data_IF_552783116526
#
_entry.id   IF_552783116526
#
_cell.length_a   1.000
_cell.length_b   1.000
_cell.length_c   1.000
_cell.angle_alpha   90.00
_cell.angle_beta   90.00
_cell.angle_gamma   90.00
#
_symmetry.space_group_name_H-M   'P 1'
#
loop_
_entity.id
_entity.type
_entity.pdbx_description
1 polymer ?
#
# COMPACT_ATOMS: atom_id res chain seq x y z
N UNK A 1 23.87 9.01 -25.97
CA UNK A 1 22.88 10.77 -26.14
C UNK A 1 23.23 11.38 -25.96
N UNK A 2 23.72 12.85 -26.71
CA UNK A 2 24.49 13.61 -26.20
C UNK A 2 23.79 14.38 -25.16
N UNK A 3 24.82 15.10 -24.02
CA UNK A 3 24.35 16.18 -23.31
C UNK A 3 23.96 17.25 -23.32
N UNK A 4 24.35 17.78 -24.57
CA UNK A 4 23.87 19.21 -25.24
C UNK A 4 22.86 19.82 -25.58
N UNK A 5 22.05 19.08 -25.38
CA UNK A 5 20.36 19.16 -25.25
C UNK A 5 19.67 19.78 -24.09
N UNK A 6 20.19 20.00 -22.56
CA UNK A 6 19.90 20.74 -22.19
C UNK A 6 19.34 22.62 -22.20
N UNK A 7 18.27 22.97 -22.09
CA UNK A 7 18.30 24.02 -22.49
C UNK A 7 18.69 24.98 -20.88
N UNK A 8 19.31 26.23 -21.40
CA UNK A 8 19.48 26.77 -19.93
C UNK A 8 18.67 27.25 -18.77
N UNK A 9 18.61 26.57 -17.86
CA UNK A 9 17.87 26.52 -16.19
C UNK A 9 17.68 28.30 -16.13
N UNK A 10 16.08 29.14 -16.86
CA UNK A 10 16.12 29.81 -15.98
C UNK A 10 15.77 30.05 -14.93
N UNK A 11 16.81 31.26 -14.48
CA UNK A 11 16.81 30.98 -13.06
C UNK A 11 15.60 32.05 -12.30
N UNK A 12 14.17 31.79 -12.59
CA UNK A 12 12.97 32.32 -12.64
C UNK A 12 11.84 31.47 -11.63
N UNK A 13 11.99 30.01 -11.42
CA UNK A 13 11.23 29.15 -10.57
C UNK A 13 11.47 28.67 -9.49
N UNK A 14 11.06 28.78 -8.40
CA UNK A 14 11.27 28.15 -6.88
C UNK A 14 11.28 26.96 -7.75
N UNK A 15 10.59 26.19 -8.02
CA UNK A 15 10.10 24.72 -8.34
C UNK A 15 10.35 24.45 -9.79
N UNK A 16 11.58 23.47 -10.37
CA UNK A 16 11.69 22.84 -11.57
C UNK A 16 11.20 21.78 -11.85
N UNK A 17 10.37 21.76 -12.94
CA UNK A 17 9.49 20.17 -13.31
C UNK A 17 10.67 19.70 -14.02
N UNK A 18 10.54 17.89 -14.08
CA UNK A 18 11.46 17.40 -14.26
C UNK A 18 10.96 17.26 -16.06
N UNK A 19 9.76 17.07 -16.42
CA UNK A 19 8.91 17.24 -17.95
C UNK A 19 9.44 18.24 -18.52
N UNK A 20 10.00 19.51 -18.07
CA UNK A 20 10.49 20.84 -18.64
C UNK A 20 11.78 21.22 -19.05
N UNK A 21 12.92 20.22 -18.14
CA UNK A 21 14.06 19.81 -18.39
C UNK A 21 14.39 18.82 -19.23
N UNK A 22 13.71 17.55 -18.93
CA UNK A 22 14.14 16.41 -19.36
C UNK A 22 13.17 15.71 -20.18
N UNK A 23 12.23 16.09 -21.57
CA UNK A 23 11.17 15.70 -21.92
C UNK A 23 11.29 13.92 -22.97
N UNK A 24 10.51 13.64 -22.11
CA UNK A 24 10.34 12.00 -22.31
C UNK A 24 9.99 11.38 -23.91
N UNK A 25 9.97 11.02 -24.73
CA UNK A 25 9.82 10.02 -25.66
C UNK A 25 8.71 10.60 -26.39
N UNK A 26 7.95 11.14 -27.32
CA UNK A 26 6.65 10.87 -27.72
C UNK A 26 5.47 10.05 -27.40
N UNK A 27 6.03 8.82 -27.35
CA UNK A 27 4.93 7.80 -27.17
C UNK A 27 4.59 8.08 -25.02
N UNK A 28 5.47 7.95 -24.63
CA UNK A 28 5.61 8.50 -22.81
C UNK A 28 4.56 9.57 -22.65
N UNK A 29 4.94 10.80 -23.25
CA UNK A 29 4.24 11.87 -23.11
C UNK A 29 2.70 11.53 -23.37
N UNK A 30 2.58 10.66 -24.93
CA UNK A 30 1.29 10.75 -24.80
C UNK A 30 0.84 9.94 -23.84
N UNK A 31 1.27 8.77 -23.09
CA UNK A 31 0.65 8.05 -22.32
C UNK A 31 0.64 8.84 -20.95
N UNK A 32 1.40 9.59 -20.46
CA UNK A 32 1.24 10.74 -19.39
C UNK A 32 0.11 11.51 -19.63
N UNK A 33 -0.26 11.89 -20.97
CA UNK A 33 -1.46 12.65 -20.84
C UNK A 33 -2.83 11.54 -20.83
N UNK A 34 -2.89 10.66 -21.43
CA UNK A 34 -3.50 9.59 -21.23
C UNK A 34 -4.16 9.38 -19.41
N UNK A 35 -2.82 8.98 -19.16
CA UNK A 35 -2.66 8.62 -17.75
C UNK A 35 -3.31 9.53 -16.59
N UNK A 36 -3.44 11.13 -16.82
CA UNK A 36 -3.37 11.72 -16.07
C UNK A 36 -5.07 12.59 -16.18
N UNK A 37 -5.59 12.37 -17.60
CA UNK A 37 -6.90 12.62 -17.90
C UNK A 37 -7.47 11.93 -17.34
N UNK A 38 -7.56 10.09 -17.93
CA UNK A 38 -8.95 9.27 -17.87
C UNK A 38 -8.17 8.01 -16.84
N UNK A 39 -7.13 7.43 -16.86
CA UNK A 39 -6.49 6.98 -15.94
C UNK A 39 -6.06 6.52 -14.73
N UNK A 40 -6.07 7.90 -14.11
CA UNK A 40 -5.56 8.54 -12.94
C UNK A 40 -5.94 7.63 -12.29
N UNK A 41 -7.40 7.58 -11.47
CA UNK A 41 -8.13 6.62 -10.79
C UNK A 41 -7.61 4.90 -10.50
N UNK A 42 -7.19 4.52 -11.59
CA UNK A 42 -6.43 2.94 -12.06
C UNK A 42 -5.00 2.99 -11.97
N UNK A 43 -4.16 3.92 -12.15
CA UNK A 43 -3.23 4.15 -11.67
C UNK A 43 -2.53 4.01 -10.52
N UNK A 44 -3.30 5.21 -9.74
CA UNK A 44 -3.96 4.97 -8.27
C UNK A 44 -3.76 3.22 -7.70
N UNK A 45 -4.77 2.51 -8.03
CA UNK A 45 -5.46 1.36 -7.74
C UNK A 45 -3.79 0.23 -8.05
N UNK A 46 -3.33 0.48 -9.28
CA UNK A 46 -2.53 -0.47 -9.57
C UNK A 46 -1.34 -0.16 -8.48
N UNK A 47 -0.96 1.14 -7.81
CA UNK A 47 -0.03 1.56 -6.78
C UNK A 47 -0.37 0.92 -5.74
N UNK A 48 -1.36 1.09 -5.57
CA UNK A 48 -2.26 0.62 -4.20
C UNK A 48 -1.99 -1.24 -4.22
N UNK A 49 -2.35 -1.80 -4.82
CA UNK A 49 -2.42 -3.14 -5.18
C UNK A 49 -1.20 -3.85 -5.10
N UNK A 50 0.20 -2.88 -5.97
CA UNK A 50 1.88 -3.25 -5.72
C UNK A 50 2.18 -2.93 -4.83
N UNK A 51 1.50 -1.86 -3.62
CA UNK A 51 2.31 -1.60 -2.41
C UNK A 51 1.99 -2.63 -1.50
N UNK A 52 0.72 -3.25 -2.11
CA UNK A 52 0.68 -4.61 -0.54
C UNK A 52 1.15 -5.57 -1.55
N UNK A 53 1.34 -5.60 -2.45
CA UNK A 53 2.04 -6.84 -2.84
C UNK A 53 3.36 -6.89 -2.76
N UNK A 54 4.33 -6.20 -2.76
CA UNK A 54 5.42 -5.79 -2.21
C UNK A 54 5.53 -6.60 -0.97
N UNK A 55 5.24 -5.93 0.23
CA UNK A 55 5.28 -6.70 2.04
C UNK A 55 4.57 -7.95 1.90
N UNK A 56 3.45 -8.11 1.17
CA UNK A 56 2.55 -9.94 1.52
C UNK A 56 4.02 -10.50 0.91
N UNK A 57 4.43 -10.43 -0.56
CA UNK A 57 5.40 -11.15 -1.16
C UNK A 57 6.85 -10.99 -0.06
N UNK A 58 7.24 -9.99 0.34
CA UNK A 58 8.34 -10.20 0.94
C UNK A 58 8.14 -10.99 2.24
N UNK A 59 7.19 -10.66 3.01
CA UNK A 59 6.39 -11.40 4.11
C UNK A 59 6.03 -12.69 4.54
N UNK A 60 5.59 -13.52 3.39
CA UNK A 60 5.25 -14.81 2.83
C UNK A 60 5.92 -15.78 2.65
N UNK A 61 6.75 -15.07 1.89
CA UNK A 61 7.98 -15.75 1.23
C UNK A 61 9.24 -16.40 2.50
N UNK A 62 9.46 -15.80 3.34
CA UNK A 62 10.18 -16.57 4.58
C UNK A 62 9.14 -17.25 5.40
N UNK A 63 7.87 -16.68 5.81
CA UNK A 63 7.04 -17.26 6.46
C UNK A 63 6.74 -18.85 5.50
N UNK A 64 6.86 -19.58 4.53
CA UNK A 64 6.91 -20.65 3.92
C UNK A 64 8.37 -21.09 3.85
N UNK A 65 9.32 -20.76 3.90
CA UNK A 65 10.44 -21.09 4.45
C UNK A 65 10.57 -21.91 5.92
N UNK A 66 9.95 -21.13 6.71
CA UNK A 66 9.76 -20.92 8.63
C UNK A 66 8.59 -22.36 9.09
N UNK A 67 7.75 -21.92 8.17
CA UNK A 67 6.57 -23.59 8.16
C UNK A 67 7.00 -24.82 7.47
N UNK A 68 7.60 -24.32 6.38
CA UNK A 68 7.83 -25.50 5.43
C UNK A 68 9.50 -26.12 6.31
N UNK A 69 10.22 -25.52 6.61
CA UNK A 69 11.26 -25.76 7.80
C UNK A 69 11.41 -26.54 8.88
N UNK A 70 10.01 -26.08 9.31
CA UNK A 70 9.99 -26.42 10.67
C UNK A 70 9.66 -27.40 10.64
N UNK A 71 8.49 -27.96 10.03
CA UNK A 71 7.37 -29.87 9.64
C UNK A 71 9.06 -30.26 8.96
N UNK A 72 9.92 -29.71 8.06
CA UNK A 72 11.01 -31.17 7.78
C UNK A 72 12.24 -31.00 8.39
N UNK A 73 11.80 -30.46 9.73
CA UNK A 73 13.21 -30.62 11.00
C UNK A 73 14.60 -29.48 10.29
N UNK A 74 14.19 -28.38 9.71
CA UNK A 74 15.35 -27.47 9.12
C UNK A 74 15.13 -26.02 9.40
N UNK A 75 16.06 -25.55 10.32
CA UNK A 75 16.05 -24.00 10.51
C UNK A 75 15.98 -23.54 8.86
N UNK A 76 15.17 -23.24 7.98
CA UNK A 76 15.24 -22.54 6.73
C UNK A 76 14.88 -21.03 7.02
N UNK A 77 13.78 -20.53 7.90
CA UNK A 77 13.57 -19.22 8.45
C UNK A 77 13.40 -18.98 9.94
N UNK A 78 13.35 -18.08 10.31
CA UNK A 78 12.96 -17.54 11.81
C UNK A 78 12.09 -16.45 11.86
N UNK A 79 11.57 -16.31 12.82
CA UNK A 79 10.65 -15.16 13.13
C UNK A 79 11.16 -13.39 12.62
N UNK A 80 12.29 -13.57 13.48
CA UNK A 80 12.94 -12.33 12.74
C UNK A 80 13.60 -11.91 11.35
N UNK A 81 13.40 -12.92 10.52
CA UNK A 81 13.47 -12.76 9.07
C UNK A 81 12.37 -12.33 8.77
N UNK A 82 11.38 -12.90 9.26
CA UNK A 82 9.85 -12.63 8.74
C UNK A 82 9.46 -10.86 8.87
N UNK A 83 9.96 -10.75 10.09
CA UNK A 83 9.59 -9.43 10.22
C UNK A 83 10.35 -8.06 9.68
N UNK A 84 11.79 -9.02 9.68
CA UNK A 84 12.46 -7.86 8.57
C UNK A 84 12.16 -8.09 7.49
N UNK A 85 11.56 -8.87 6.72
CA UNK A 85 11.13 -9.27 5.57
C UNK A 85 10.19 -8.24 5.23
N UNK A 86 8.74 -8.39 6.09
CA UNK A 86 7.75 -7.85 6.32
C UNK A 86 8.27 -6.10 5.96
N UNK A 87 9.24 -5.48 7.15
CA UNK A 87 9.51 -4.01 6.94
C UNK A 87 10.43 -3.89 5.68
N UNK A 88 11.27 -4.32 5.32
CA UNK A 88 11.98 -4.04 3.95
C UNK A 88 10.68 -4.46 2.77
N UNK A 89 9.92 -4.96 2.54
CA UNK A 89 8.66 -4.91 1.67
C UNK A 89 7.55 -3.63 2.24
N UNK A 90 7.51 -3.35 3.33
CA UNK A 90 6.80 -2.20 3.11
C UNK A 90 7.41 -0.92 3.12
N UNK A 91 9.07 -0.53 2.99
CA UNK A 91 9.61 0.83 2.83
C UNK A 91 9.86 0.33 1.25
N UNK A 92 9.83 -0.43 0.40
CA UNK A 92 9.27 -0.62 -0.83
C UNK A 92 8.46 -0.15 -1.21
N UNK A 93 7.38 -0.55 -0.77
CA UNK A 93 5.52 -0.30 -0.90
C UNK A 93 6.03 1.01 -1.11
N UNK A 94 6.35 1.71 0.01
CA UNK A 94 6.26 3.51 0.38
C UNK A 94 7.48 3.85 -0.58
N UNK A 95 8.59 3.23 -1.17
CA UNK A 95 9.09 3.98 -1.88
C UNK A 95 8.52 4.10 -3.59
N UNK A 96 8.11 3.22 -3.46
CA UNK A 96 7.68 2.80 -5.34
C UNK A 96 6.25 3.30 -5.25
N UNK A 97 5.55 3.23 -4.49
CA UNK A 97 3.93 3.89 -4.77
C UNK A 97 3.51 4.69 -4.27
N UNK A 98 4.05 5.00 -3.17
CA UNK A 98 3.31 6.64 -2.13
C UNK A 98 3.60 8.15 -3.22
N UNK A 99 4.31 8.14 -4.05
CA UNK A 99 4.24 9.30 -4.92
C UNK A 99 2.67 8.87 -5.39
N UNK A 100 2.55 7.96 -6.04
CA UNK A 100 1.58 7.57 -7.01
C UNK A 100 -0.14 7.81 -6.52
N UNK A 101 0.38 7.16 -4.72
CA UNK A 101 -1.34 6.80 -4.49
C UNK A 101 -1.18 7.46 -3.03
N UNK A 102 -0.65 7.72 -2.19
CA UNK A 102 0.23 8.62 -1.40
C UNK A 102 -0.09 7.24 -0.42
N UNK A 103 -0.07 5.98 -0.63
CA UNK A 103 0.31 5.03 0.22
C UNK A 103 -0.03 4.74 1.24
N UNK A 104 -1.25 4.26 1.05
CA UNK A 104 -2.08 3.28 2.17
C UNK A 104 -2.02 2.43 2.67
N UNK A 105 -2.21 1.17 1.01
CA UNK A 105 -1.33 0.01 1.45
C UNK A 105 -2.10 -0.38 2.12
N UNK A 106 -3.46 -0.54 3.07
CA UNK A 106 -3.98 -1.10 4.52
C UNK A 106 -5.36 -0.68 4.44
N UNK A 107 -6.78 -1.62 4.18
CA UNK A 107 -7.98 -0.95 4.52
C UNK A 107 -7.95 0.28 5.65
N UNK A 108 -7.63 -0.38 6.64
CA UNK A 108 -7.83 0.19 8.36
C UNK A 108 -7.32 1.52 7.87
N UNK A 109 -6.40 1.78 7.64
CA UNK A 109 -5.83 3.34 6.93
C UNK A 109 -6.52 4.11 6.16
N UNK A 110 -7.12 3.59 4.80
CA UNK A 110 -7.82 3.84 4.20
C UNK A 110 -9.18 4.69 4.78
N UNK A 111 -9.52 3.47 5.75
CA UNK A 111 -10.81 4.22 6.38
C UNK A 111 -10.44 5.57 7.62
N UNK A 112 -9.69 5.32 8.11
CA UNK A 112 -9.05 6.35 9.31
C UNK A 112 -8.95 7.15 8.56
N UNK A 113 -8.09 7.59 7.25
CA UNK A 113 -8.23 9.02 6.14
C UNK A 113 -9.34 9.53 5.55
N UNK A 114 -10.16 8.34 5.65
CA UNK A 114 -11.25 8.96 4.95
C UNK A 114 -12.71 9.58 5.61
N UNK A 115 -11.98 9.25 7.22
CA UNK A 115 -12.84 9.76 8.52
C UNK A 115 -12.39 10.87 8.79
N UNK A 116 -10.81 11.26 9.14
CA UNK A 116 -9.98 11.96 9.53
C UNK A 116 -9.68 13.15 8.92
N UNK A 117 -8.97 12.44 7.41
CA UNK A 117 -8.38 13.82 6.52
C UNK A 117 -9.46 14.13 5.41
N UNK A 118 -10.39 13.59 5.32
CA UNK A 118 -11.31 13.82 3.95
C UNK A 118 -11.25 13.02 2.76
N UNK A 119 -10.53 12.30 2.58
CA UNK A 119 -10.03 10.87 1.66
C UNK A 119 -11.48 10.90 1.18
N UNK A 120 -11.83 10.80 -0.17
CA UNK A 120 -12.87 10.30 -0.96
C UNK A 120 -13.26 8.86 -0.73
N UNK A 121 -14.69 9.12 -0.43
CA UNK A 121 -15.11 7.43 -0.43
C UNK A 121 -15.37 6.64 -1.18
N UNK A 122 -15.68 7.03 -2.38
CA UNK A 122 -15.44 6.17 -3.69
C UNK A 122 -14.01 5.73 -4.16
N UNK A 123 -13.11 6.75 -3.59
CA UNK A 123 -11.64 6.28 -3.87
C UNK A 123 -11.01 5.45 -2.56
N UNK A 124 -12.03 5.67 -1.30
CA UNK A 124 -11.70 4.36 -0.87
C UNK A 124 -11.94 3.12 -0.90
N UNK A 125 -13.21 2.99 -1.11
CA UNK A 125 -13.59 1.48 -1.66
C UNK A 125 -12.63 1.26 -2.71
N UNK A 126 -12.27 1.82 -3.63
CA UNK A 126 -11.19 1.15 -5.00
C UNK A 126 -10.14 0.95 -4.69
N UNK A 127 -9.37 2.02 -3.19
CA UNK A 127 -8.57 1.67 -2.90
C UNK A 127 -8.19 -0.12 -2.21
N UNK A 128 -9.51 -0.08 -1.06
CA UNK A 128 -9.30 -1.12 -0.34
C UNK A 128 -9.43 -2.50 -1.93
N UNK A 129 -10.17 -2.28 -2.43
CA UNK A 129 -10.89 -3.81 -3.75
C UNK A 129 -8.97 -3.84 -4.20
N UNK A 130 -8.10 -2.57 -4.55
CA UNK A 130 -7.21 -2.87 -5.09
C UNK A 130 -5.66 -3.06 -4.71
N UNK A 131 -6.24 -3.10 -3.01
CA UNK A 131 -5.07 -4.11 -1.92
C UNK A 131 -5.58 -4.67 -1.75
N UNK A 132 -6.81 -5.90 -1.75
CA UNK A 132 -6.97 -6.64 -1.77
C UNK A 132 -6.40 -7.92 -2.88
N UNK A 133 -6.63 -7.40 -3.84
CA UNK A 133 -6.20 -7.73 -5.15
C UNK A 133 -4.64 -8.53 -4.97
N UNK A 134 -4.14 -7.06 -4.51
CA UNK A 134 -2.60 -7.26 -4.62
C UNK A 134 -2.09 -8.58 -3.58
N UNK A 135 -2.53 -8.04 -2.53
CA UNK A 135 -2.10 -9.41 -1.74
C UNK A 135 -2.37 -10.50 -1.86
N UNK A 136 -3.82 -11.01 -2.73
CA UNK A 136 -3.88 -12.07 -2.94
C UNK A 136 -3.21 -12.42 -4.56
N UNK A 137 -2.46 -11.81 -5.50
CA UNK A 137 -1.73 -12.28 -6.25
C UNK A 137 -0.29 -12.42 -5.45
N UNK A 138 0.02 -11.80 -4.48
CA UNK A 138 1.45 -11.82 -3.89
C UNK A 138 1.25 -13.45 -3.37
N UNK A 139 0.30 -13.37 -2.66
CA UNK A 139 -0.14 -15.01 -1.49
C UNK A 139 -0.05 -16.12 -3.10
N UNK A 140 -0.63 -15.77 -3.96
CA UNK A 140 -0.44 -17.56 -5.22
C UNK A 140 0.72 -17.08 -5.78
N UNK A 141 1.09 -16.55 -5.97
CA UNK A 141 2.34 -16.24 -6.78
C UNK A 141 3.70 -17.31 -5.73
N UNK A 142 3.35 -16.88 -4.41
CA UNK A 142 4.40 -17.77 -3.27
C UNK A 142 4.15 -18.75 -3.57
N UNK A 143 2.70 -19.22 -3.39
CA UNK A 143 2.08 -20.52 -3.54
C UNK A 143 2.89 -21.50 -5.01
N UNK A 144 2.80 -20.98 -5.37
CA UNK A 144 3.62 -21.71 -7.33
C UNK A 144 5.01 -21.52 -7.05
N UNK A 145 5.56 -20.75 -6.23
CA UNK A 145 7.19 -20.77 -6.28
C UNK A 145 7.15 -22.03 -5.08
N UNK A 146 6.66 -21.86 -3.88
CA UNK A 146 6.96 -23.14 -3.26
C UNK A 146 6.35 -24.69 -3.48
N UNK A 147 5.29 -24.11 -4.15
CA UNK A 147 4.38 -25.66 -4.87
C UNK A 147 4.71 -27.06 -4.36
N UNK A 148 6.37 -27.56 -4.77
CA UNK A 148 6.60 -28.53 -4.92
C UNK A 148 7.63 -29.28 -3.11
N UNK A 149 7.24 -28.10 -2.49
CA UNK A 149 8.14 -28.26 -1.35
C UNK A 149 6.73 -28.01 -0.43
N UNK A 150 5.58 -27.58 -0.70
CA UNK A 150 4.15 -27.65 0.20
C UNK A 150 3.88 -28.94 -0.44
N UNK A 151 3.71 -29.22 -1.50
CA UNK A 151 3.47 -30.95 -1.80
C UNK A 151 3.81 -31.98 -0.82
N UNK A 152 5.42 -31.85 -1.10
CA UNK A 152 6.05 -33.19 -0.34
C UNK A 152 6.01 -32.87 1.25
N UNK A 153 5.84 -31.59 1.68
CA UNK A 153 5.54 -31.69 3.34
C UNK A 153 3.95 -31.89 3.59
N UNK A 154 3.13 -31.79 2.71
CA UNK A 154 1.67 -32.16 2.98
C UNK A 154 1.61 -33.58 2.73
N UNK A 155 2.06 -34.67 1.80
CA UNK A 155 2.46 -35.58 1.98
C UNK A 155 3.01 -36.77 3.11
N UNK A 156 3.73 -35.76 3.58
CA UNK A 156 4.88 -36.31 4.71
C UNK A 156 3.72 -36.14 6.03
N UNK A 157 3.04 -35.10 6.09
CA UNK A 157 2.22 -35.10 7.03
C UNK A 157 0.96 -36.16 6.89
N UNK A 158 0.61 -36.28 5.54
CA UNK A 158 -0.73 -37.25 5.46
C UNK A 158 0.07 -38.72 6.30
N UNK A 159 0.81 -38.97 5.81
CA UNK A 159 2.35 -40.55 6.08
C UNK A 159 1.71 -40.24 7.66
N UNK A 160 2.25 -39.49 8.23
CA UNK A 160 2.42 -39.50 9.42
C UNK A 160 1.34 -39.09 10.15
N UNK A 161 -0.18 -38.90 10.15
CA UNK A 161 -1.02 -38.91 10.39
C UNK A 161 -1.51 -37.40 11.30
N UNK A 162 -0.71 -36.54 11.09
CA UNK A 162 -1.01 -35.46 11.66
C UNK A 162 -1.76 -34.50 10.79
N UNK A 163 -2.29 -34.71 9.25
CA UNK A 163 -2.46 -33.53 8.37
C UNK A 163 -3.40 -32.82 8.83
N UNK A 164 -4.37 -33.38 9.67
CA UNK A 164 -5.90 -32.64 10.18
C UNK A 164 -5.48 -31.93 11.42
N UNK A 165 -4.83 -32.06 12.25
CA UNK A 165 -4.38 -31.39 13.19
C UNK A 165 -3.23 -30.10 12.73
N UNK A 166 -2.57 -30.23 11.89
CA UNK A 166 -1.67 -29.00 11.91
C UNK A 166 -2.35 -28.56 10.20
N UNK A 167 -2.64 -28.82 9.37
CA UNK A 167 -2.76 -28.23 7.62
C UNK A 167 -3.62 -27.12 8.07
N UNK A 168 -4.22 -26.23 9.06
CA UNK A 168 -4.99 -25.33 8.95
C UNK A 168 -4.56 -24.53 10.36
N UNK A 169 -3.13 -24.77 11.02
CA UNK A 169 -2.61 -23.72 11.92
C UNK A 169 -1.57 -22.64 11.59
N UNK A 170 -0.93 -21.85 12.41
CA UNK A 170 -0.14 -21.28 12.02
C UNK A 170 1.24 -22.05 11.90
N UNK A 171 1.11 -23.26 12.39
CA UNK A 171 2.69 -23.84 12.01
C UNK A 171 2.13 -25.01 11.07
N UNK A 172 1.26 -24.94 9.83
CA UNK A 172 1.22 -25.50 8.54
C UNK A 172 0.98 -25.19 7.29
N UNK A 173 1.06 -25.48 6.42
CA UNK A 173 1.10 -24.91 5.29
C UNK A 173 -0.28 -24.42 4.75
N UNK A 174 -1.12 -24.51 5.71
CA UNK A 174 -2.27 -23.10 5.16
C UNK A 174 -2.06 -21.86 5.96
N UNK A 175 -1.06 -22.19 6.83
CA UNK A 175 -0.72 -20.74 8.06
C UNK A 175 0.33 -20.12 7.08
N UNK A 176 1.19 -20.36 6.13
CA UNK A 176 1.77 -19.74 5.00
C UNK A 176 0.92 -18.36 4.51
N UNK A 177 -0.37 -18.52 4.37
CA UNK A 177 -0.85 -17.82 3.25
C UNK A 177 -1.97 -16.89 4.59
N UNK A 178 -3.07 -18.25 4.95
CA UNK A 178 -3.97 -17.35 5.88
C UNK A 178 -3.66 -17.35 7.45
N UNK A 179 -3.86 -16.31 8.30
CA UNK A 179 -3.74 -16.68 10.05
C UNK A 179 -4.27 -17.80 10.31
N UNK A 180 -4.52 -18.87 10.85
CA UNK A 180 -5.19 -19.59 12.01
C UNK A 180 -5.13 -19.46 13.74
N UNK A 181 -5.20 -20.42 14.03
CA UNK A 181 -4.94 -20.25 15.50
C UNK A 181 -5.23 -21.68 15.67
N UNK A 182 -4.25 -21.73 16.89
CA UNK A 182 -4.37 -23.31 17.48
C UNK A 182 -5.72 -23.48 18.25
N UNK A 183 -5.81 -24.74 18.10
CA UNK A 183 -6.67 -25.62 18.65
C UNK A 183 -7.42 -24.65 19.69
N UNK A 184 -8.07 -24.32 20.63
CA UNK A 184 -8.21 -23.96 22.25
C UNK A 184 -7.79 -22.55 22.38
N UNK A 185 -7.31 -21.87 21.66
CA UNK A 185 -6.67 -20.57 21.61
C UNK A 185 -8.02 -19.49 22.32
N UNK A 186 -7.28 -18.75 23.73
CA UNK A 186 -8.45 -17.20 23.90
C UNK A 186 -8.89 -16.92 23.05
N UNK A 187 -10.17 -16.73 22.27
CA UNK A 187 -10.07 -15.96 21.45
C UNK A 187 -10.02 -13.89 21.89
N UNK A 188 -10.23 -13.98 23.16
CA UNK A 188 -9.94 -12.43 23.79
C UNK A 188 -9.24 -12.00 23.86
N UNK A 189 -7.90 -12.91 24.36
CA UNK A 189 -6.35 -12.81 24.06
C UNK A 189 -6.15 -12.48 22.30
N UNK A 190 -6.16 -13.04 21.96
CA UNK A 190 -6.28 -12.91 20.41
C UNK A 190 -6.90 -11.43 19.48
N UNK A 191 -7.86 -11.17 20.39
CA UNK A 191 -8.59 -10.48 19.59
C UNK A 191 -7.53 -8.47 20.42
N UNK A 192 -7.01 -8.98 21.87
CA UNK A 192 -6.59 -8.09 22.53
C UNK A 192 -5.18 -7.77 21.93
N UNK A 193 -4.23 -8.51 21.68
CA UNK A 193 -3.06 -8.58 20.78
C UNK A 193 -3.55 -8.08 19.41
N UNK A 194 -4.03 -8.08 18.61
CA UNK A 194 -4.20 -7.82 17.13
C UNK A 194 -4.94 -6.09 17.72
N UNK A 195 -5.92 -6.07 18.25
CA UNK A 195 -6.13 -4.80 18.47
C UNK A 195 -4.72 -3.84 19.12
N UNK A 196 -4.48 -4.43 20.21
CA UNK A 196 -3.07 -3.30 21.18
C UNK A 196 -2.00 -2.80 20.03
N UNK A 197 -1.49 -4.39 18.90
CA UNK A 197 -0.65 -3.41 18.22
C UNK A 197 -0.59 -3.13 16.83
N UNK A 198 -2.19 -2.88 16.64
CA UNK A 198 -2.83 -2.20 15.15
C UNK A 198 -2.86 -0.54 16.03
N UNK A 199 -3.25 -0.79 17.68
CA UNK A 199 -3.40 0.56 17.92
C UNK A 199 -2.44 1.54 18.04
N UNK A 200 -0.92 0.75 18.39
CA UNK A 200 0.05 1.32 18.38
C UNK A 200 0.71 1.88 16.80
N UNK A 201 0.54 0.88 16.15
CA UNK A 201 1.05 0.84 14.12
C UNK A 201 0.11 2.09 13.87
N UNK A 202 -1.17 2.15 14.19
CA UNK A 202 -1.79 3.59 13.96
C UNK A 202 -1.20 4.91 14.54
N UNK A 203 -1.31 4.72 15.95
CA UNK A 203 -0.90 6.10 16.33
C UNK A 203 1.07 6.48 15.88
N UNK A 204 1.95 5.57 15.85
CA UNK A 204 3.14 5.65 15.34
C UNK A 204 2.58 6.40 13.77
N UNK A 205 2.30 5.71 12.73
CA UNK A 205 1.61 6.19 11.38
C UNK A 205 1.21 7.73 11.11
N UNK A 206 0.16 8.12 12.42
CA UNK A 206 -0.25 9.25 12.53
C UNK A 206 0.92 10.26 12.86
N UNK A 207 1.90 9.69 13.99
CA UNK A 207 2.89 10.46 14.57
C UNK A 207 4.49 10.76 13.16
N UNK A 208 4.08 9.62 12.40
CA UNK A 208 5.21 9.81 11.52
C UNK A 208 4.52 11.05 10.20
N UNK A 209 3.07 10.98 10.03
CA UNK A 209 2.49 11.60 9.05
C UNK A 209 2.45 13.20 9.51
N UNK A 210 2.29 13.96 10.76
CA UNK A 210 2.48 14.81 11.35
C UNK A 210 3.60 15.52 11.20
N UNK A 211 3.49 17.06 9.98
CA UNK A 211 4.63 17.50 9.66
C UNK A 211 5.07 17.94 10.85
N UNK A 212 4.49 18.24 12.01
CA UNK A 212 5.29 19.27 13.06
C UNK A 212 6.17 18.43 13.54
N UNK A 213 5.95 16.72 13.84
CA UNK A 213 7.20 16.22 14.32
C UNK A 213 8.13 16.45 14.20
N UNK A 214 9.05 16.93 15.25
CA UNK A 214 10.40 16.95 14.90
C UNK A 214 11.82 16.04 14.77
N UNK A 215 11.14 15.07 15.25
CA UNK A 215 11.94 13.54 15.41
C UNK A 215 11.64 12.51 13.99
N UNK A 216 10.77 13.02 13.31
CA UNK A 216 10.20 12.24 11.98
C UNK A 216 10.92 13.28 11.10
N UNK A 217 12.00 13.03 9.83
CA UNK A 217 11.78 13.53 8.16
C UNK A 217 11.04 12.58 7.23
N UNK A 218 10.65 13.05 6.35
CA UNK A 218 9.87 12.60 5.31
C UNK A 218 10.74 11.30 4.59
N UNK A 219 11.65 11.75 4.78
CA UNK A 219 12.66 10.24 4.31
C UNK A 219 12.75 9.15 5.56
N UNK A 220 12.74 9.90 6.95
CA UNK A 220 13.16 8.50 7.85
C UNK A 220 11.41 7.84 7.97
N UNK A 221 10.38 8.29 7.94
CA UNK A 221 9.23 8.14 7.76
C UNK A 221 8.66 6.25 7.43
N UNK A 222 9.02 6.49 6.15
CA UNK A 222 8.62 4.97 5.86
C UNK A 222 9.56 3.93 6.41
N UNK A 223 10.91 3.85 6.93
CA UNK A 223 11.88 2.66 7.79
C UNK A 223 11.06 2.96 9.24
N UNK A 224 10.77 4.14 9.80
CA UNK A 224 10.11 4.27 11.28
C UNK A 224 8.84 3.25 11.24
N UNK A 225 7.63 2.98 10.00
CA UNK A 225 6.43 2.63 10.09
C UNK A 225 6.91 1.45 10.29
N UNK A 226 7.39 0.99 8.54
CA UNK A 226 8.13 -0.42 8.91
C UNK A 226 8.74 -1.12 9.90
N UNK A 227 9.15 -0.77 10.82
CA UNK A 227 10.14 -1.03 11.97
C UNK A 227 9.52 -1.02 13.01
N UNK A 228 8.46 -0.46 13.28
CA UNK A 228 7.05 -0.41 14.04
C UNK A 228 6.13 -1.83 13.41
N UNK A 229 6.35 -2.32 12.17
CA UNK A 229 5.46 -3.24 11.79
C UNK A 229 6.42 -4.36 12.31
N UNK A 230 7.80 -4.39 11.96
CA UNK A 230 8.74 -5.57 12.32
C UNK A 230 8.65 -5.65 13.98
N UNK A 231 8.70 -4.37 15.22
CA UNK A 231 8.29 -4.92 16.70
C UNK A 231 7.24 -5.22 16.84
N UNK A 232 6.47 -5.18 15.94
CA UNK A 232 5.41 -6.22 16.83
C UNK A 232 4.94 -7.22 15.98
N UNK A 233 5.26 -7.55 14.79
CA UNK A 233 5.68 -9.06 14.32
C UNK A 233 6.77 -10.00 15.00
N UNK A 234 7.70 -9.78 15.54
CA UNK A 234 8.75 -9.91 16.68
C UNK A 234 8.19 -10.30 18.12
N UNK A 235 7.68 -9.72 18.08
CA UNK A 235 6.56 -9.60 19.82
C UNK A 235 5.77 -10.46 19.65
N UNK A 236 4.34 -10.08 18.59
CA UNK A 236 3.28 -10.53 19.08
C UNK A 236 2.88 -11.58 18.09
N UNK A 237 3.72 -11.50 17.03
CA UNK A 237 3.05 -12.99 15.97
C UNK A 237 2.51 -13.88 16.46
N UNK A 238 3.38 -15.02 17.35
CA UNK A 238 3.09 -16.03 17.87
C UNK A 238 1.71 -15.85 18.88
N UNK A 239 1.23 -14.80 18.97
CA UNK A 239 -0.17 -14.99 19.68
C UNK A 239 -1.57 -15.00 18.65
N UNK A 240 -0.93 -14.41 17.35
CA UNK A 240 -1.97 -13.98 15.76
C UNK A 240 -1.57 -12.82 15.52
N UNK A 241 -1.28 -12.36 14.69
CA UNK A 241 -1.57 -10.53 14.42
C UNK A 241 -1.38 -10.26 12.83
N UNK A 242 -2.74 -9.97 11.89
CA UNK A 242 -2.82 -9.99 11.03
C UNK A 242 -2.84 -8.13 10.94
N UNK A 243 -2.40 -7.25 11.83
CA UNK A 243 -2.15 -6.04 11.58
C UNK A 243 -3.04 -5.04 10.25
N UNK A 244 -3.02 -5.97 9.68
CA UNK A 244 -3.58 -5.43 8.07
C UNK A 244 -4.68 -5.92 7.54
N UNK A 245 -5.88 -5.50 7.18
CA UNK A 245 -6.94 -6.25 6.42
C UNK A 245 -6.46 -7.11 4.96
N UNK A 246 -6.12 -6.45 4.35
CA UNK A 246 -5.30 -7.03 3.04
C UNK A 246 -4.39 -7.55 3.40
N UNK A 247 -3.35 -7.89 4.52
CA UNK A 247 -2.63 -8.97 4.62
C UNK A 247 -3.13 -10.36 4.94
N UNK A 248 -4.44 -9.75 5.51
CA UNK A 248 -5.33 -11.51 6.12
C UNK A 248 -5.76 -11.95 5.15
N UNK A 249 -7.05 -11.40 4.66
CA UNK A 249 -8.38 -11.60 3.73
C UNK A 249 -7.75 -12.49 2.92
N UNK A 250 -6.85 -11.41 1.99
CA UNK A 250 -6.27 -12.08 0.66
C UNK A 250 -5.65 -13.09 0.62
N UNK A 251 -5.34 -13.43 1.98
CA UNK A 251 -3.93 -14.65 1.96
C UNK A 251 -4.68 -15.90 2.23
N UNK A 252 -6.15 -15.93 2.98
CA UNK A 252 -7.33 -16.81 3.45
C UNK A 252 -7.99 -16.96 2.33
N UNK A 253 -8.49 -15.85 1.23
CA UNK A 253 -8.71 -16.14 -0.28
C UNK A 253 -8.08 -17.05 -0.61
N UNK A 254 -6.60 -16.88 -1.00
CA UNK A 254 -5.59 -17.65 -1.77
C UNK A 254 -5.73 -19.40 -0.90
N UNK A 255 -5.85 -19.31 0.25
CA UNK A 255 -5.84 -20.61 1.04
C UNK A 255 -7.43 -21.45 0.75
N UNK A 256 -8.25 -20.69 0.59
CA UNK A 256 -9.11 -21.26 0.13
C UNK A 256 -9.63 -21.46 -1.98
N UNK A 257 -8.80 -20.80 -2.41
CA UNK A 257 -8.26 -21.35 -3.73
C UNK A 257 -7.67 -22.55 -3.64
N UNK A 258 -7.07 -22.43 -2.88
CA UNK A 258 -6.09 -23.57 -3.10
C UNK A 258 -6.48 -25.14 -2.21
N UNK A 259 -7.10 -24.53 -1.36
CA UNK A 259 -7.69 -26.24 -0.24
C UNK A 259 -9.07 -26.47 -0.10
N UNK A 260 -9.82 -25.27 -0.39
CA UNK A 260 -11.44 -25.08 -0.24
C UNK A 260 -11.83 -24.76 0.70
N UNK A 261 -13.44 -25.24 1.02
CA UNK A 261 -13.85 -24.83 2.11
C UNK A 261 -13.17 -25.13 3.63
N UNK A 262 -12.26 -25.98 3.99
CA UNK A 262 -11.66 -26.59 5.20
C UNK A 262 -10.94 -25.46 5.45
N UNK A 263 -10.13 -24.43 4.63
CA UNK A 263 -9.33 -23.21 4.64
C UNK A 263 -9.76 -21.65 5.19
N UNK A 264 -10.97 -22.26 5.37
CA UNK A 264 -11.90 -21.10 6.16
C UNK A 264 -11.80 -19.84 6.86
N UNK A 265 -10.84 -21.24 8.31
CA UNK A 265 -10.50 -20.60 9.14
C UNK A 265 -11.64 -20.38 10.74
N UNK A 266 -13.41 -20.42 9.56
CA UNK A 266 -14.29 -20.44 10.73
C UNK A 266 -14.05 -18.81 11.17
N UNK A 267 -15.10 -18.69 12.49
CA UNK A 267 -15.75 -17.92 13.22
C UNK A 267 -13.87 -16.96 13.79
N UNK A 268 -12.63 -17.13 13.89
CA UNK A 268 -11.72 -16.54 14.24
C UNK A 268 -11.45 -15.71 12.56
N UNK A 269 -11.56 -16.24 11.51
CA UNK A 269 -11.22 -15.46 10.37
C UNK A 269 -11.81 -13.83 10.34
N UNK A 270 -12.86 -13.43 11.07
CA UNK A 270 -13.54 -11.80 11.40
C UNK A 270 -12.34 -11.11 12.38
N UNK A 271 -12.43 -11.93 13.38
CA UNK A 271 -11.35 -11.40 14.41
C UNK A 271 -10.11 -10.73 13.91
N UNK A 272 -9.38 -11.97 12.92
CA UNK A 272 -7.92 -11.50 12.66
C UNK A 272 -7.86 -10.40 11.16
N UNK A 273 -9.16 -10.56 10.08
CA UNK A 273 -9.55 -9.44 9.20
C UNK A 273 -10.07 -8.15 9.41
N UNK A 274 -10.53 -8.13 11.02
CA UNK A 274 -11.70 -6.43 11.17
C UNK A 274 -11.22 -5.78 12.34
N UNK A 275 -10.13 -6.33 13.23
CA UNK A 275 -9.76 -6.07 14.53
C UNK A 275 -8.87 -4.55 14.08
N UNK A 276 -7.92 -4.93 13.23
CA UNK A 276 -7.33 -3.66 12.91
C UNK A 276 -8.24 -1.84 12.49
N UNK A 277 -9.46 -2.48 12.03
CA UNK A 277 -10.03 -1.25 11.44
C UNK A 277 -10.65 -0.05 12.77
N UNK A 278 -11.42 -0.80 13.70
CA UNK A 278 -11.08 -0.05 14.73
C UNK A 278 -10.42 0.29 15.70
N UNK A 279 -9.27 -0.78 15.59
CA UNK A 279 -7.69 -0.36 16.22
C UNK A 279 -6.93 0.97 15.73
N UNK A 280 -6.66 1.48 14.58
CA UNK A 280 -6.22 2.11 13.78
C UNK A 280 -6.57 3.50 13.74
N UNK A 281 -8.31 3.18 13.91
CA UNK A 281 -9.24 4.33 14.12
C UNK A 281 -8.83 5.02 15.09
N UNK A 282 -8.52 4.31 16.56
CA UNK A 282 -8.43 4.81 17.64
C UNK A 282 -7.39 5.10 17.92
N UNK A 283 -6.71 4.47 17.18
CA UNK A 283 -5.01 5.11 17.33
C UNK A 283 -4.82 6.30 16.66
N UNK A 284 -5.70 7.02 15.33
CA UNK A 284 -5.21 7.91 14.34
C UNK A 284 -6.11 8.72 15.38
N UNK A 285 -7.45 8.36 16.37
CA UNK A 285 -8.19 9.76 17.03
C UNK A 285 -7.17 9.85 18.31
N UNK A 286 -6.87 9.36 18.75
CA UNK A 286 -5.71 9.47 19.74
C UNK A 286 -4.77 10.29 19.58
N UNK A 287 -4.10 9.70 18.44
CA UNK A 287 -2.80 11.32 18.05
C UNK A 287 -3.49 12.52 17.91
N UNK A 288 -4.33 12.19 17.15
CA UNK A 288 -5.39 13.87 16.67
C UNK A 288 -5.77 14.58 17.77
N UNK A 289 -6.85 14.07 18.97
CA UNK A 289 -7.02 14.47 20.28
C UNK A 289 -5.97 14.84 21.09
N UNK A 290 -5.39 13.72 21.57
CA UNK A 290 -4.46 14.05 22.77
C UNK A 290 -2.88 14.62 22.11
N UNK A 291 -2.27 14.39 21.11
CA UNK A 291 -1.08 14.45 21.08
C UNK A 291 -0.64 15.24 19.99
N UNK A 292 -1.58 15.49 19.41
CA UNK A 292 -1.19 16.36 17.79
C UNK A 292 -1.76 18.35 18.73
N UNK A 293 -0.70 19.11 17.93
CA UNK A 293 -1.04 20.56 18.42
C UNK A 293 -0.78 21.23 17.30
N UNK A 294 -1.72 22.14 16.98
CA UNK A 294 -1.73 22.77 15.69
C UNK A 294 -1.20 23.89 16.05
N UNK A 295 -0.24 24.30 17.10
CA UNK A 295 0.84 25.18 17.31
C UNK A 295 2.09 25.27 17.05
N UNK A 296 2.26 24.00 17.33
CA UNK A 296 3.62 23.60 16.41
C UNK A 296 4.48 23.85 15.38
N UNK A 297 5.39 24.17 15.31
CA UNK A 297 6.10 24.62 13.83
C UNK A 297 6.51 23.52 13.06
N UNK A 298 5.58 23.78 11.47
CA UNK A 298 5.91 22.56 10.76
C UNK A 298 7.70 22.46 10.02
N UNK A 299 8.18 21.44 10.59
CA UNK A 299 9.70 21.20 9.98
C UNK A 299 10.07 21.94 8.57
N UNK A 300 11.22 22.52 8.37
CA UNK A 300 11.78 22.77 7.43
C UNK A 300 11.52 21.50 6.17
N UNK A 301 11.95 20.61 6.32
CA UNK A 301 11.55 19.12 5.27
C UNK A 301 10.42 18.93 4.88
N UNK A 302 9.53 19.19 6.02
CA UNK A 302 8.48 19.08 5.82
C UNK A 302 7.47 19.99 4.93
N UNK A 303 7.78 20.75 5.09
CA UNK A 303 7.61 22.55 4.35
C UNK A 303 7.83 21.84 3.23
N UNK A 304 8.95 21.74 3.05
CA UNK A 304 9.68 21.72 1.61
C UNK A 304 9.25 20.33 -0.10
N UNK A 305 8.71 19.36 1.12
CA UNK A 305 7.69 18.13 0.83
C UNK A 305 6.32 18.91 0.01
N UNK A 306 5.08 19.37 1.21
CA UNK A 306 4.41 19.83 1.58
C UNK A 306 4.21 20.82 0.11
N UNK A 307 5.27 21.71 -0.25
CA UNK A 307 5.18 22.77 -1.33
C UNK A 307 5.97 22.32 -2.55
N UNK A 308 6.47 21.32 -3.14
CA UNK A 308 6.75 20.52 -3.87
C UNK A 308 5.33 19.74 -4.62
N UNK A 309 4.87 19.28 -3.26
CA UNK A 309 3.25 17.84 -3.81
C UNK A 309 2.89 19.54 -4.17
N UNK A 310 2.59 20.51 -3.78
CA UNK A 310 1.71 21.34 -4.13
C UNK A 310 1.69 22.08 -5.73
N UNK A 311 3.28 22.62 -5.53
CA UNK A 311 3.71 22.72 -6.97
C UNK A 311 3.71 21.74 -7.94
N UNK A 312 3.34 20.18 -7.88
CA UNK A 312 3.29 19.27 -8.84
C UNK A 312 2.05 19.16 -9.43
N UNK A 313 0.90 19.47 -8.15
CA UNK A 313 -0.77 19.75 -8.29
C UNK A 313 -1.21 20.31 -9.17
N UNK A 314 -0.65 21.53 -9.26
CA UNK A 314 -0.95 23.15 -9.55
C UNK A 314 -0.58 22.73 -11.44
N UNK A 315 0.39 22.31 -11.05
CA UNK A 315 1.18 22.28 -12.54
C UNK A 315 0.54 21.46 -13.30
N UNK A 316 -0.04 20.12 -13.02
CA UNK A 316 -0.63 18.95 -12.99
C UNK A 316 -1.76 19.41 -13.72
N UNK A 317 -2.83 20.40 -13.15
CA UNK A 317 -3.91 21.02 -13.27
C UNK A 317 -3.78 21.92 -14.24
N UNK A 318 -2.60 22.83 -14.52
CA UNK A 318 -2.48 23.89 -15.36
C UNK A 318 -2.45 23.26 -16.84
N UNK A 319 -1.64 22.20 -16.87
CA UNK A 319 -1.62 21.17 -17.92
C UNK A 319 -2.91 20.64 -18.58
N UNK A 320 -3.75 20.80 -17.63
CA UNK A 320 -5.14 20.31 -18.04
C UNK A 320 -6.03 21.40 -18.46
N UNK A 321 -6.15 22.75 -17.84
CA UNK A 321 -6.63 23.90 -17.99
C UNK A 321 -6.17 24.60 -19.12
N UNK A 322 -4.44 24.84 -19.45
CA UNK A 322 -4.27 25.21 -20.50
C UNK A 322 -4.64 24.95 -21.98
N UNK A 323 -5.97 23.98 -21.81
CA UNK A 323 -5.89 22.88 -23.32
C UNK A 323 -8.13 23.37 -23.14
N UNK A 324 -8.54 24.02 -21.71
CA UNK A 324 -10.10 24.33 -22.05
C UNK A 324 -9.78 25.36 -23.09
N UNK A 325 -8.78 26.15 -23.22
CA UNK A 325 -8.70 27.75 -23.51
C UNK A 325 -7.66 27.72 -24.72
N UNK A 326 -7.84 26.55 -25.46
CA UNK A 326 -7.19 26.58 -27.13
C UNK A 326 -8.48 26.81 -28.01
N UNK A 327 -8.74 28.20 -28.74
CA UNK A 327 -9.48 28.23 -29.70
C UNK A 327 -8.87 27.22 -30.99
N UNK A 328 -9.24 26.08 -30.96
CA UNK A 328 -9.81 24.86 -32.04
C UNK A 328 -11.03 25.35 -32.41
N UNK A 329 -11.97 26.16 -32.16
CA UNK A 329 -13.39 27.20 -32.70
C UNK A 329 -13.54 28.08 -32.97
N UNK A 330 -12.09 28.65 -33.44
CA UNK A 330 -12.36 29.45 -34.79
C UNK A 330 -13.20 28.91 -35.90
N UNK A 331 -14.58 29.10 -35.48
CA UNK A 331 -15.73 28.52 -36.67
C UNK A 331 -15.16 29.17 -37.53
N UNK A 332 -15.29 28.90 -39.30
CA UNK A 332 -14.96 29.22 -40.16
C UNK A 332 -15.83 29.44 -40.79
N UNK A 333 -16.94 30.65 -39.93
CA UNK A 333 -18.20 31.61 -40.47
C UNK A 333 -17.82 32.82 -39.90
N UNK A 334 -16.32 33.10 -39.88
CA UNK A 334 -16.15 34.77 -39.61
C UNK A 334 -14.96 35.32 -40.80
N UNK A 335 -14.49 33.94 -41.87
CA UNK A 335 -13.70 34.30 -42.71
C UNK A 335 -15.04 34.84 -44.27
N UNK A 336 -15.86 33.92 -44.18
CA UNK A 336 -17.41 34.67 -45.42
C UNK A 336 -17.59 35.82 -45.44
N UNK A 337 -17.61 36.42 -44.03
CA UNK A 337 -18.08 37.87 -43.66
C UNK A 337 -16.83 39.04 -44.15
N UNK A 338 -16.39 38.63 -44.44
CA UNK A 338 -15.52 39.59 -45.06
C UNK A 338 -14.97 39.73 -46.52
N UNK A 339 -15.19 38.47 -47.06
CA UNK A 339 -15.36 39.02 -48.80
C UNK A 339 -16.66 39.43 -48.91
N UNK A 340 -17.37 39.49 -48.97
CA UNK A 340 -19.13 40.52 -49.22
C UNK A 340 -19.16 41.28 -48.76
N UNK A 341 -17.99 41.83 -48.33
CA UNK A 341 -18.06 43.66 -48.28
C UNK A 341 -16.93 44.40 -48.99
N UNK A 342 -16.20 43.33 -49.59
CA UNK A 342 -15.39 44.63 -50.81
C UNK A 342 -15.91 44.51 -52.34
N UNK A 343 -17.19 43.76 -52.73
CA UNK A 343 -17.46 43.94 -53.66
C UNK A 343 -18.44 44.98 -54.11
N UNK A 344 -18.64 45.75 -53.07
CA UNK A 344 -19.95 46.62 -53.01
C UNK A 344 -19.31 48.38 -52.25
N UNK A 345 -18.75 48.49 -53.18
CA UNK A 345 -18.36 50.16 -53.42
C UNK A 345 -17.01 50.70 -54.25
#
# INVERSE_FOLDING_TARGET
>A
MSIDTVQPISHSSKFVHLGDVAPRPAPFQAWERFRRRQAHWAVEMIAEGLGVFFYVFAGVGPTAGFVLGSIAGEELSSVFQIGLSYAIGIVLALVVCSATSGGHFNPAITIAFTITKGFPKLKAVRYILAQLIGGYIACMLVYVQYKNLIDQVIAALKASGKYDAIMFTPQGPGGIFGLYLLPHSNLGQVFLNEFLCTFIIGVVIWAVLDPTNIMVSPIAGPWIVALTYATVIWGYSPVGLAANAARDLPGRLAALTIWGRAASGGTYAAIAALTNIPATLLGALFYEFILADPSRVITATNLEVIASHKATEEHSQGLMGMRHSNPSSVSSADEKTREDVSERA
#
